data_IF_623464065337
#
_entry.id   IF_623464065337
#
_cell.length_a   1.000
_cell.length_b   1.000
_cell.length_c   1.000
_cell.angle_alpha   90.00
_cell.angle_beta   90.00
_cell.angle_gamma   90.00
#
_symmetry.space_group_name_H-M   'P 1'
#
loop_
_entity.id
_entity.type
_entity.pdbx_description
1 polymer ?
#
# COMPACT_ATOMS: atom_id res chain seq x y z
N UNK A 1 -63.24 54.74 -21.63
CA UNK A 1 -64.23 53.31 -20.86
C UNK A 1 -63.42 52.43 -20.96
N UNK A 2 -63.21 52.43 -19.20
CA UNK A 2 -62.38 51.06 -18.21
C UNK A 2 -63.17 49.69 -18.62
N UNK A 3 -62.28 49.16 -19.09
CA UNK A 3 -62.83 47.26 -19.83
C UNK A 3 -63.47 46.93 -17.93
N UNK A 4 -64.60 46.63 -17.75
CA UNK A 4 -65.27 46.20 -16.28
C UNK A 4 -64.76 44.47 -16.92
N UNK A 5 -64.00 43.93 -16.36
CA UNK A 5 -63.56 42.69 -16.53
C UNK A 5 -64.55 41.81 -15.32
N UNK A 6 -64.89 40.78 -15.72
CA UNK A 6 -66.08 39.52 -15.28
C UNK A 6 -65.47 39.15 -14.40
N UNK A 7 -66.12 38.88 -12.71
CA UNK A 7 -65.71 38.21 -11.91
C UNK A 7 -65.39 36.75 -12.12
N UNK A 8 -66.05 36.41 -12.94
CA UNK A 8 -64.90 34.82 -13.28
C UNK A 8 -63.67 34.87 -13.96
N UNK A 9 -63.42 35.74 -14.96
CA UNK A 9 -61.92 36.26 -15.79
C UNK A 9 -60.98 36.64 -14.26
N UNK A 10 -61.41 37.78 -13.46
CA UNK A 10 -60.45 37.31 -12.25
C UNK A 10 -59.94 36.58 -11.59
N UNK A 11 -61.04 35.33 -11.65
CA UNK A 11 -60.88 33.64 -10.58
C UNK A 11 -59.61 33.07 -11.63
N UNK A 12 -60.07 33.02 -13.02
CA UNK A 12 -59.10 32.02 -14.01
C UNK A 12 -58.01 32.97 -13.55
N UNK A 13 -57.70 34.29 -13.79
CA UNK A 13 -55.76 34.72 -13.82
C UNK A 13 -55.53 34.65 -12.49
N UNK A 14 -55.95 34.35 -11.33
CA UNK A 14 -55.76 34.14 -9.76
C UNK A 14 -55.06 32.31 -10.14
N UNK A 15 -56.40 31.81 -10.78
CA UNK A 15 -55.93 30.00 -10.63
C UNK A 15 -54.79 29.98 -11.58
N UNK A 16 -54.40 30.99 -12.99
CA UNK A 16 -53.70 30.68 -13.78
C UNK A 16 -51.86 31.58 -13.16
N UNK A 17 -52.38 32.29 -12.18
CA UNK A 17 -50.88 32.65 -11.71
C UNK A 17 -50.66 31.61 -10.23
N UNK A 18 -51.87 31.07 -9.48
CA UNK A 18 -51.39 29.96 -8.41
C UNK A 18 -50.39 28.93 -9.29
N UNK A 19 -51.24 28.47 -10.56
CA UNK A 19 -50.75 27.22 -11.44
C UNK A 19 -49.60 27.56 -12.13
N UNK A 20 -49.14 28.74 -12.34
CA UNK A 20 -47.79 29.10 -12.65
C UNK A 20 -46.31 29.24 -11.55
N UNK A 21 -47.12 29.61 -9.85
CA UNK A 21 -46.52 29.66 -9.28
C UNK A 21 -45.96 28.17 -8.85
N UNK A 22 -46.81 26.94 -8.51
CA UNK A 22 -46.72 25.93 -8.18
C UNK A 22 -45.76 25.17 -9.58
N UNK A 23 -45.97 25.40 -10.63
CA UNK A 23 -45.39 24.75 -11.99
C UNK A 23 -43.96 25.16 -11.57
N UNK A 24 -43.26 26.57 -11.47
CA UNK A 24 -42.28 26.94 -11.15
C UNK A 24 -41.84 26.53 -9.95
N UNK A 25 -42.40 26.23 -8.75
CA UNK A 25 -41.53 25.58 -7.88
C UNK A 25 -40.97 24.47 -8.25
N UNK A 26 -42.11 23.52 -8.56
CA UNK A 26 -41.57 22.00 -9.22
C UNK A 26 -40.84 21.82 -10.27
N UNK A 27 -40.63 22.72 -11.13
CA UNK A 27 -39.23 22.89 -11.78
C UNK A 27 -38.05 23.20 -10.83
N UNK A 28 -38.09 23.88 -9.54
CA UNK A 28 -37.12 24.12 -9.04
C UNK A 28 -36.77 23.15 -7.75
N UNK A 29 -37.79 22.41 -7.82
CA UNK A 29 -37.27 21.18 -6.65
C UNK A 29 -36.67 20.25 -8.09
N UNK A 30 -37.37 19.83 -9.14
CA UNK A 30 -37.01 19.22 -10.09
C UNK A 30 -35.41 19.81 -9.96
N UNK A 31 -35.29 21.11 -10.48
CA UNK A 31 -33.67 21.05 -10.45
C UNK A 31 -32.46 21.01 -9.70
N UNK A 32 -33.20 21.16 -8.30
CA UNK A 32 -32.52 21.01 -7.01
C UNK A 32 -32.16 19.11 -6.98
N UNK A 33 -33.18 18.32 -7.00
CA UNK A 33 -32.73 17.11 -7.24
C UNK A 33 -31.87 16.82 -8.17
N UNK A 34 -32.05 17.30 -9.81
CA UNK A 34 -30.95 16.64 -10.42
C UNK A 34 -29.43 17.23 -10.33
N UNK A 35 -29.54 18.33 -9.57
CA UNK A 35 -27.98 18.81 -9.28
C UNK A 35 -27.73 17.92 -7.96
N UNK A 36 -28.52 17.57 -7.03
CA UNK A 36 -27.81 16.68 -5.89
C UNK A 36 -27.56 15.30 -6.15
N UNK A 37 -28.58 14.82 -7.62
CA UNK A 37 -28.17 13.44 -8.19
C UNK A 37 -26.59 13.64 -8.96
N UNK A 38 -26.50 14.57 -9.60
CA UNK A 38 -25.66 15.14 -10.66
C UNK A 38 -24.00 14.88 -9.67
N UNK A 39 -24.73 15.68 -8.58
CA UNK A 39 -23.23 15.97 -7.71
C UNK A 39 -22.97 14.83 -6.72
N UNK A 40 -24.10 13.91 -6.53
CA UNK A 40 -23.76 12.25 -5.51
C UNK A 40 -22.79 11.91 -6.60
N UNK A 41 -23.78 11.24 -8.02
CA UNK A 41 -22.48 10.49 -9.23
C UNK A 41 -20.96 11.32 -9.42
N UNK A 42 -21.02 12.20 -9.62
CA UNK A 42 -19.72 12.73 -9.79
C UNK A 42 -18.75 12.69 -8.38
N UNK A 43 -19.52 12.90 -7.21
CA UNK A 43 -18.84 12.98 -5.94
C UNK A 43 -17.27 12.37 -5.88
N UNK A 44 -17.14 11.58 -6.45
CA UNK A 44 -15.69 10.94 -6.54
C UNK A 44 -14.78 11.81 -7.09
N UNK A 45 -15.90 12.22 -8.15
CA UNK A 45 -14.54 13.36 -9.64
C UNK A 45 -13.89 14.83 -8.47
N UNK A 46 -15.33 15.08 -8.08
CA UNK A 46 -15.12 16.71 -7.19
C UNK A 46 -14.31 16.77 -6.25
N UNK A 47 -14.70 15.48 -5.08
CA UNK A 47 -14.23 15.30 -3.97
C UNK A 47 -12.87 15.25 -3.93
N UNK A 48 -12.14 14.25 -5.16
CA UNK A 48 -10.50 14.64 -4.99
C UNK A 48 -9.93 15.76 -5.60
N UNK A 49 -11.03 16.36 -6.42
CA UNK A 49 -10.36 17.35 -6.56
C UNK A 49 -10.47 18.90 -5.77
N UNK A 50 -11.59 18.70 -5.02
CA UNK A 50 -11.12 19.58 -3.66
C UNK A 50 -10.45 19.38 -2.76
N UNK A 51 -9.87 17.95 -2.36
CA UNK A 51 -9.15 17.67 -1.53
C UNK A 51 -7.71 17.89 -1.99
N UNK A 52 -7.46 17.75 -3.47
CA UNK A 52 -6.39 18.67 -3.94
C UNK A 52 -5.68 20.12 -3.80
N UNK A 53 -7.08 20.75 -4.07
CA UNK A 53 -7.35 22.13 -3.77
C UNK A 53 -6.94 22.53 -2.15
N UNK A 54 -7.17 22.13 -1.33
CA UNK A 54 -7.46 22.10 -0.23
C UNK A 54 -5.33 21.65 -0.09
N UNK A 55 -5.17 20.40 -0.57
CA UNK A 55 -3.79 20.61 0.03
C UNK A 55 -2.46 21.45 -0.52
N UNK A 56 -3.15 21.90 -1.89
CA UNK A 56 -2.44 22.56 -2.31
C UNK A 56 -2.29 24.11 -1.60
N UNK A 57 -2.78 24.28 -0.87
CA UNK A 57 -2.70 25.33 -0.08
C UNK A 57 -2.55 25.03 1.46
N UNK A 58 -2.25 23.72 1.67
CA UNK A 58 -1.41 23.97 3.16
C UNK A 58 -0.42 23.72 2.96
N UNK A 59 -0.16 25.22 3.33
CA UNK A 59 1.52 25.78 3.53
C UNK A 59 2.10 24.60 4.26
N UNK A 60 3.11 24.03 4.03
CA UNK A 60 4.02 23.18 4.61
C UNK A 60 4.51 23.96 5.95
N UNK A 61 3.84 23.47 7.06
CA UNK A 61 4.62 23.77 7.95
C UNK A 61 4.10 22.38 9.55
N UNK A 62 5.34 21.95 10.01
CA UNK A 62 5.71 21.27 10.98
C UNK A 62 5.51 20.11 11.53
N UNK A 63 6.46 19.51 11.35
CA UNK A 63 6.87 18.72 12.31
C UNK A 63 6.19 18.06 13.67
N UNK A 64 5.85 17.17 13.02
CA UNK A 64 4.60 16.70 14.10
C UNK A 64 5.62 16.32 15.68
N UNK A 65 5.10 16.17 16.71
CA UNK A 65 5.46 16.14 17.68
C UNK A 65 5.57 15.17 18.39
N UNK A 66 6.93 14.32 18.97
CA UNK A 66 6.58 13.42 19.61
C UNK A 66 5.43 13.10 20.41
N UNK A 67 4.68 12.04 20.43
CA UNK A 67 3.68 11.65 21.23
C UNK A 67 4.10 11.31 23.07
N UNK A 68 3.12 11.59 23.74
CA UNK A 68 3.03 12.01 25.26
C UNK A 68 2.39 10.10 25.50
N UNK A 69 2.66 9.66 26.48
CA UNK A 69 1.41 8.68 27.01
C UNK A 69 2.26 7.34 26.94
N UNK A 70 1.69 6.12 25.93
CA UNK A 70 2.64 4.34 26.10
C UNK A 70 3.63 5.08 25.47
N UNK A 71 4.55 6.31 24.90
CA UNK A 71 5.81 5.86 23.97
C UNK A 71 6.89 7.00 24.69
N UNK A 72 8.40 6.48 24.77
CA UNK A 72 8.36 5.37 23.68
C UNK A 72 7.95 3.70 24.09
N UNK A 73 7.93 3.16 23.10
CA UNK A 73 7.23 1.23 23.42
C UNK A 73 8.67 0.62 23.49
N UNK A 74 9.58 0.56 24.71
CA UNK A 74 10.65 -0.21 25.25
C UNK A 74 10.77 -1.69 24.12
N UNK A 75 11.64 -1.52 23.56
CA UNK A 75 11.65 -3.21 23.03
C UNK A 75 12.76 -3.90 23.22
N UNK A 76 12.28 -4.95 24.03
CA UNK A 76 13.52 -6.34 24.50
C UNK A 76 14.15 -6.99 23.22
N UNK A 77 15.77 -6.88 23.27
CA UNK A 77 16.32 -7.44 22.37
C UNK A 77 17.21 -6.94 21.29
N UNK A 78 17.06 -5.51 21.38
CA UNK A 78 17.90 -4.84 20.44
C UNK A 78 17.30 -4.72 18.61
N UNK A 79 18.41 -3.86 18.12
CA UNK A 79 17.49 -3.77 16.61
C UNK A 79 17.12 -4.73 15.94
N UNK A 80 17.11 -5.74 16.11
CA UNK A 80 16.45 -6.71 15.09
C UNK A 80 14.92 -7.37 15.25
N UNK A 81 14.60 -6.16 15.95
CA UNK A 81 12.85 -6.73 15.63
C UNK A 81 12.27 -6.18 14.57
N UNK A 82 11.61 -6.18 14.00
CA UNK A 82 10.79 -5.98 12.90
C UNK A 82 9.27 -5.53 13.53
N UNK A 83 8.67 -4.13 12.41
CA UNK A 83 8.07 -3.92 12.76
C UNK A 83 6.77 -3.48 11.73
N UNK A 84 5.50 -4.10 12.02
CA UNK A 84 4.17 -3.88 10.68
C UNK A 84 2.87 -3.27 11.25
N UNK A 85 2.55 -2.25 10.56
CA UNK A 85 1.03 -1.78 10.92
C UNK A 85 -0.12 -2.40 9.93
N UNK A 86 -1.11 -2.73 10.85
CA UNK A 86 -2.55 -3.01 10.22
C UNK A 86 -3.10 -1.60 10.64
N UNK A 87 -4.73 -1.45 9.87
CA UNK A 87 -5.81 -0.30 10.03
C UNK A 87 -5.60 0.35 11.23
N UNK A 88 -5.72 -0.65 12.47
CA UNK A 88 -4.99 0.45 13.90
C UNK A 88 -4.26 0.14 14.59
N UNK A 89 -3.68 -1.00 14.30
CA UNK A 89 -2.62 -1.82 15.37
C UNK A 89 -1.17 -1.59 14.70
N UNK A 90 -0.59 -1.94 15.85
CA UNK A 90 0.73 -1.98 15.38
C UNK A 90 1.33 -3.65 15.85
N UNK A 91 2.29 -4.47 14.98
CA UNK A 91 2.57 -5.78 15.50
C UNK A 91 3.87 -5.61 15.17
N UNK A 92 4.75 -5.90 16.33
CA UNK A 92 5.93 -6.31 16.72
C UNK A 92 6.40 -7.50 16.98
N UNK A 93 7.68 -7.84 15.82
CA UNK A 93 7.77 -9.02 16.44
C UNK A 93 9.71 -9.29 16.90
N UNK A 94 9.49 -10.23 18.61
CA UNK A 94 11.35 -9.81 18.64
C UNK A 94 11.72 -11.30 18.40
N UNK A 95 12.73 -11.76 19.12
CA UNK A 95 13.17 -13.09 18.66
C UNK A 95 12.30 -13.93 19.37
N UNK A 96 11.47 -13.55 20.45
CA UNK A 96 10.66 -14.92 21.47
C UNK A 96 9.14 -14.30 21.29
N UNK A 97 8.78 -13.41 21.30
CA UNK A 97 7.41 -12.84 21.27
C UNK A 97 6.90 -11.81 20.27
N UNK A 98 5.71 -12.18 20.02
CA UNK A 98 4.87 -11.62 19.16
C UNK A 98 4.16 -10.52 20.03
N UNK A 99 4.38 -9.21 19.92
CA UNK A 99 3.31 -8.06 20.54
C UNK A 99 2.49 -7.35 19.61
N UNK A 100 1.31 -7.17 20.21
CA UNK A 100 0.19 -6.44 19.42
C UNK A 100 0.09 -4.99 20.24
N UNK A 101 0.29 -4.32 19.95
CA UNK A 101 -0.43 -2.99 20.69
C UNK A 101 -1.29 -2.36 19.57
N UNK A 102 -2.09 -0.95 20.14
CA UNK A 102 -2.79 -0.19 19.33
C UNK A 102 -2.25 1.13 19.12
N UNK A 103 -2.59 1.85 18.23
CA UNK A 103 -1.86 2.78 17.43
C UNK A 103 -1.49 3.95 18.71
N UNK A 104 -2.02 4.09 19.76
CA UNK A 104 -1.92 4.87 21.21
C UNK A 104 -0.37 4.02 21.98
N UNK A 105 -0.20 3.10 21.57
CA UNK A 105 1.22 2.39 22.46
C UNK A 105 0.39 1.32 23.38
N UNK A 106 -0.66 1.44 23.66
CA UNK A 106 -1.13 -0.08 24.70
C UNK A 106 -1.07 -1.27 23.93
N UNK A 107 -0.64 -1.84 24.71
CA UNK A 107 -0.14 -3.46 24.58
C UNK A 107 -1.51 -3.44 25.08
N UNK A 108 -1.88 -4.49 24.06
CA UNK A 108 -3.41 -5.73 23.61
C UNK A 108 -2.97 -7.16 23.76
N UNK A 109 -1.64 -7.63 23.31
CA UNK A 109 -1.25 -8.65 23.55
C UNK A 109 -0.07 -8.82 23.73
N UNK A 110 0.62 -9.74 24.40
CA UNK A 110 2.34 -10.89 24.07
C UNK A 110 1.63 -12.38 23.87
N UNK A 111 2.22 -12.99 22.49
CA UNK A 111 2.10 -14.22 22.53
C UNK A 111 3.81 -14.31 22.33
N UNK A 112 3.89 -16.15 22.93
CA UNK A 112 5.28 -16.64 22.58
C UNK A 112 5.57 -17.00 21.04
N UNK A 113 6.53 -17.42 20.59
CA UNK A 113 6.77 -18.28 19.53
C UNK A 113 7.89 -18.92 19.44
N UNK A 114 7.98 -19.55 18.62
CA UNK A 114 9.40 -21.11 18.95
C UNK A 114 9.83 -20.42 17.60
N UNK A 115 9.72 -19.61 16.78
CA UNK A 115 10.48 -19.38 15.16
C UNK A 115 11.97 -19.17 15.49
N UNK A 116 12.86 -19.42 14.83
CA UNK A 116 14.12 -18.53 15.00
C UNK A 116 14.43 -17.75 13.70
N UNK A 117 14.95 -17.05 13.49
CA UNK A 117 14.72 -16.31 12.26
C UNK A 117 13.69 -16.08 11.37
N UNK A 118 12.73 -15.17 12.50
CA UNK A 118 11.37 -15.40 12.35
C UNK A 118 10.99 -13.70 11.45
N UNK A 119 10.37 -13.98 10.46
CA UNK A 119 9.31 -13.09 9.16
C UNK A 119 8.44 -13.08 9.71
N UNK A 120 7.93 -11.52 9.70
CA UNK A 120 6.83 -10.78 10.11
C UNK A 120 5.82 -10.31 8.94
N UNK A 121 4.97 -10.75 8.49
CA UNK A 121 4.25 -9.94 7.59
C UNK A 121 2.83 -9.39 8.08
N UNK A 122 2.13 -8.37 7.98
CA UNK A 122 0.96 -7.80 8.36
C UNK A 122 -0.14 -7.50 7.25
N UNK A 123 -1.27 -7.57 7.73
CA UNK A 123 -2.46 -7.11 6.47
C UNK A 123 -3.85 -7.77 7.40
N UNK A 124 -4.88 -6.44 7.20
CA UNK A 124 -6.24 -6.90 7.64
C UNK A 124 -6.31 -7.55 8.99
N UNK A 125 -5.85 -6.44 10.11
CA UNK A 125 -5.29 -6.79 11.16
C UNK A 125 -4.83 -7.99 11.44
N UNK A 126 -4.45 -8.86 10.53
CA UNK A 126 -3.61 -10.09 11.04
C UNK A 126 -2.09 -10.09 10.93
N UNK A 127 -1.24 -10.71 11.58
CA UNK A 127 0.25 -10.94 11.39
C UNK A 127 -0.08 -12.63 10.79
N UNK A 128 1.16 -13.21 10.19
CA UNK A 128 1.22 -13.86 9.53
C UNK A 128 3.00 -14.12 9.86
N UNK A 129 3.09 -15.43 10.42
CA UNK A 129 4.80 -15.81 11.10
C UNK A 129 4.97 -17.04 10.51
N UNK A 130 6.27 -16.71 10.16
CA UNK A 130 7.15 -17.89 9.48
C UNK A 130 8.61 -17.55 9.73
N UNK A 131 8.97 -19.13 9.84
CA UNK A 131 10.71 -18.96 9.46
C UNK A 131 11.06 -19.15 8.03
N UNK A 132 11.73 -18.22 8.13
CA UNK A 132 13.00 -18.19 6.42
C UNK A 132 13.74 -19.17 6.28
N UNK A 133 13.45 -20.31 6.00
CA UNK A 133 14.07 -21.67 5.65
C UNK A 133 13.95 -22.34 6.96
N UNK A 134 12.26 -22.52 7.40
CA UNK A 134 11.78 -23.38 8.05
C UNK A 134 10.94 -24.12 7.28
N UNK A 135 9.68 -24.99 8.11
CA UNK A 135 8.70 -25.20 7.44
C UNK A 135 7.46 -25.41 8.01
N UNK A 136 7.29 -24.18 9.17
CA UNK A 136 5.66 -23.88 9.53
C UNK A 136 5.13 -22.79 9.62
N UNK A 137 4.19 -22.36 9.86
CA UNK A 137 3.89 -20.79 9.40
C UNK A 137 2.52 -20.71 10.42
N UNK A 138 2.26 -19.51 11.04
CA UNK A 138 1.15 -19.35 11.72
C UNK A 138 0.57 -18.02 11.29
N UNK A 139 -1.09 -18.04 11.52
CA UNK A 139 -1.45 -16.64 11.35
C UNK A 139 -2.58 -16.47 12.31
N UNK A 140 -2.31 -15.51 12.74
CA UNK A 140 -2.94 -15.01 14.12
C UNK A 140 -2.97 -13.30 14.67
N UNK A 141 -3.87 -13.24 15.25
CA UNK A 141 -4.71 -11.73 15.67
C UNK A 141 -4.09 -11.73 16.96
N UNK A 142 -4.49 -10.02 17.50
CA UNK A 142 -4.42 -10.41 19.68
C UNK A 142 -5.10 -11.61 20.14
N UNK A 143 -5.96 -11.63 19.49
CA UNK A 143 -7.49 -12.50 20.51
C UNK A 143 -6.96 -14.26 19.76
N UNK A 144 -6.77 -14.38 19.29
CA UNK A 144 -6.73 -15.98 18.52
C UNK A 144 -5.48 -16.38 17.43
N UNK A 145 -5.04 -17.84 17.43
CA UNK A 145 -3.93 -18.03 16.42
C UNK A 145 -5.28 -19.08 15.36
N UNK A 146 -5.84 -18.34 14.28
CA UNK A 146 -6.33 -18.70 13.46
C UNK A 146 -6.35 -20.14 12.96
N UNK A 147 -5.08 -20.31 12.16
CA UNK A 147 -4.13 -21.80 12.15
C UNK A 147 -2.50 -21.63 11.82
N UNK A 148 -2.57 -22.39 11.34
CA UNK A 148 -1.12 -23.03 11.68
C UNK A 148 -0.72 -23.80 10.60
N UNK A 149 0.08 -24.17 9.66
CA UNK A 149 0.69 -24.58 8.50
C UNK A 149 1.88 -25.30 9.06
N UNK A 150 2.17 -26.43 8.93
CA UNK A 150 3.42 -27.45 8.49
C UNK A 150 3.53 -27.99 7.29
N UNK A 151 4.73 -27.94 6.62
CA UNK A 151 5.17 -28.39 5.31
C UNK A 151 5.89 -29.02 5.07
N UNK A 152 6.11 -30.58 6.53
CA UNK A 152 6.91 -31.73 6.40
C UNK A 152 8.24 -31.28 5.71
N UNK A 153 8.51 -31.44 4.62
CA UNK A 153 9.74 -32.12 4.33
C UNK A 153 10.06 -30.21 3.15
N UNK A 154 9.41 -29.88 3.04
CA UNK A 154 9.32 -28.27 1.92
C UNK A 154 9.37 -27.13 3.30
N UNK A 155 10.46 -26.21 2.07
CA UNK A 155 11.19 -25.35 3.28
C UNK A 155 10.44 -23.98 2.70
N UNK A 156 10.07 -22.83 3.21
CA UNK A 156 9.52 -21.84 3.06
C UNK A 156 10.32 -20.80 2.72
N UNK A 157 10.48 -20.40 1.55
CA UNK A 157 11.14 -19.35 0.35
C UNK A 157 9.95 -18.33 0.93
N UNK A 158 9.50 -17.66 1.02
CA UNK A 158 8.43 -16.51 1.54
C UNK A 158 7.14 -16.88 1.85
N UNK A 159 6.44 -15.83 2.08
CA UNK A 159 4.78 -16.18 2.48
C UNK A 159 4.36 -14.69 2.72
N UNK A 160 3.25 -14.20 2.26
CA UNK A 160 2.79 -13.02 2.02
C UNK A 160 1.20 -12.89 2.67
N UNK A 161 0.62 -12.40 3.03
CA UNK A 161 -0.83 -11.86 3.39
C UNK A 161 -1.53 -11.13 2.73
N UNK A 162 -2.80 -11.21 2.43
CA UNK A 162 -3.60 -9.94 2.00
C UNK A 162 -4.19 -9.65 3.29
N UNK A 163 -5.20 -8.03 2.64
CA UNK A 163 -6.09 -7.19 3.62
C UNK A 163 -7.52 -7.90 4.07
N UNK A 164 -7.43 -9.12 3.21
CA UNK A 164 -8.91 -9.82 3.41
C UNK A 164 -7.99 -11.19 4.22
N UNK A 165 -7.08 -11.27 4.93
CA UNK A 165 -6.73 -12.32 5.37
C UNK A 165 -6.43 -13.68 5.07
N UNK A 166 -6.19 -14.06 3.89
CA UNK A 166 -5.65 -15.08 2.46
C UNK A 166 -4.03 -14.71 2.63
N UNK A 167 -3.47 -16.53 2.50
CA UNK A 167 -2.05 -16.58 2.94
C UNK A 167 -1.41 -17.10 1.62
N UNK A 168 -0.98 -16.65 0.72
CA UNK A 168 -0.17 -17.37 0.17
C UNK A 168 1.37 -17.65 -0.25
N UNK A 169 1.74 -19.00 0.33
CA UNK A 169 3.07 -19.21 1.03
C UNK A 169 4.20 -20.06 -0.67
N UNK A 170 4.68 -19.95 -0.62
CA UNK A 170 6.06 -20.84 -2.11
C UNK A 170 7.21 -21.47 -0.82
N UNK A 171 7.15 -22.70 -1.39
CA UNK A 171 7.97 -23.65 -0.66
C UNK A 171 8.89 -24.15 -1.52
N UNK A 172 10.06 -25.01 -1.10
CA UNK A 172 10.78 -25.39 -2.02
C UNK A 172 9.76 -26.96 -2.95
N UNK A 173 10.24 -27.79 -3.69
CA UNK A 173 9.73 -28.81 -4.42
C UNK A 173 10.77 -30.26 -4.74
N UNK A 174 10.70 -31.07 -4.29
CA UNK A 174 11.57 -31.92 -4.99
C UNK A 174 11.67 -32.39 -6.15
N UNK A 175 10.72 -32.08 -7.38
CA UNK A 175 10.40 -32.26 -8.56
C UNK A 175 10.18 -30.53 -9.55
N UNK A 176 10.18 -29.62 -9.03
CA UNK A 176 9.96 -28.18 -9.37
C UNK A 176 10.79 -27.24 -8.57
N UNK A 177 10.73 -26.28 -9.16
CA UNK A 177 11.72 -24.92 -8.59
C UNK A 177 11.08 -24.38 -7.48
N UNK A 178 9.86 -24.78 -7.52
CA UNK A 178 8.91 -24.64 -6.47
C UNK A 178 7.82 -24.62 -6.28
N UNK A 179 6.73 -24.49 -4.58
CA UNK A 179 5.62 -24.53 -5.10
C UNK A 179 4.83 -23.36 -4.18
N UNK A 180 3.34 -23.24 -5.16
CA UNK A 180 2.68 -22.15 -4.59
C UNK A 180 1.48 -22.73 -3.94
N UNK A 181 1.15 -22.53 -3.05
CA UNK A 181 -0.05 -22.87 -2.39
C UNK A 181 -0.56 -21.86 -1.82
N UNK A 182 -2.03 -21.85 -1.52
CA UNK A 182 -2.63 -20.48 -1.40
C UNK A 182 -3.93 -21.04 -0.40
N UNK A 183 -3.86 -20.21 0.72
CA UNK A 183 -5.15 -20.73 1.98
C UNK A 183 -6.37 -19.41 1.92
N UNK A 184 -7.17 -19.74 2.53
CA UNK A 184 -8.16 -18.56 2.64
C UNK A 184 -7.92 -18.20 4.10
N UNK A 185 -8.44 -17.30 4.39
CA UNK A 185 -8.76 -16.74 6.10
C UNK A 185 -8.89 -17.81 7.34
N UNK A 186 -9.56 -19.04 6.61
CA UNK A 186 -9.42 -19.89 7.90
C UNK A 186 -8.49 -21.31 7.57
N UNK A 187 -7.59 -21.16 6.71
CA UNK A 187 -6.26 -21.63 6.51
C UNK A 187 -7.17 -22.79 5.63
N UNK A 188 -7.85 -22.79 5.00
CA UNK A 188 -8.44 -23.91 3.99
C UNK A 188 -7.68 -23.33 2.66
N UNK A 189 -6.47 -24.59 2.17
CA UNK A 189 -6.21 -24.57 0.75
C UNK A 189 -7.21 -24.47 -0.63
N UNK A 190 -6.89 -23.19 -1.10
CA UNK A 190 -8.14 -23.15 -2.19
C UNK A 190 -6.94 -23.33 -3.68
N UNK A 191 -5.74 -22.93 -3.48
CA UNK A 191 -5.01 -22.95 -4.76
C UNK A 191 -3.78 -23.44 -4.89
N UNK A 192 -3.08 -24.43 -5.39
CA UNK A 192 -1.89 -25.04 -5.62
C UNK A 192 -1.31 -25.33 -6.79
N UNK A 193 0.13 -24.74 -6.69
CA UNK A 193 0.88 -24.56 -8.42
C UNK A 193 2.35 -24.74 -8.20
N UNK A 194 2.44 -26.06 -8.78
CA UNK A 194 3.99 -26.57 -9.17
C UNK A 194 4.05 -25.71 -10.48
N UNK A 195 5.49 -25.27 -9.54
CA UNK A 195 6.06 -23.67 -10.06
C UNK A 195 7.57 -24.68 -11.13
N UNK A 196 7.22 -24.27 -12.48
CA UNK A 196 8.97 -24.70 -13.08
C UNK A 196 9.97 -23.16 -12.92
N UNK A 197 9.63 -22.24 -13.05
CA UNK A 197 9.53 -21.12 -12.94
C UNK A 197 10.58 -20.86 -11.59
N UNK A 198 11.46 -20.25 -11.02
CA UNK A 198 11.33 -19.73 -9.59
C UNK A 198 10.98 -18.04 -9.19
N UNK A 199 10.02 -18.81 -9.08
CA UNK A 199 9.04 -17.45 -8.09
C UNK A 199 9.80 -16.11 -6.90
N UNK A 200 10.12 -15.28 -7.49
CA UNK A 200 10.84 -14.25 -6.34
C UNK A 200 9.72 -13.44 -5.39
N UNK A 201 8.64 -12.62 -6.28
CA UNK A 201 7.56 -12.52 -5.09
C UNK A 201 6.29 -12.81 -5.37
N UNK A 202 5.02 -12.10 -4.64
CA UNK A 202 3.78 -12.54 -4.88
C UNK A 202 2.99 -11.71 -4.38
N UNK A 203 2.07 -10.74 -4.79
CA UNK A 203 1.23 -10.07 -4.50
C UNK A 203 -0.36 -9.94 -4.84
N UNK A 204 -1.24 -9.63 -3.67
CA UNK A 204 -2.85 -10.42 -4.07
C UNK A 204 -3.31 -9.48 -4.68
N UNK A 205 -4.54 -9.36 -5.66
CA UNK A 205 -4.97 -8.40 -6.57
C UNK A 205 -6.50 -8.94 -6.53
N UNK A 206 -7.77 -8.30 -6.46
CA UNK A 206 -9.30 -8.50 -6.76
C UNK A 206 -9.64 -9.01 -5.65
N UNK A 207 -9.59 -8.40 -4.70
CA UNK A 207 -9.74 -8.66 -3.21
C UNK A 207 -9.31 -10.31 -2.49
N UNK A 208 -7.92 -10.56 -2.72
CA UNK A 208 -7.48 -11.74 -2.78
C UNK A 208 -8.33 -12.88 -3.57
N UNK A 209 -8.88 -12.84 -4.94
CA UNK A 209 -9.59 -13.76 -5.76
C UNK A 209 -8.59 -14.56 -6.76
N UNK A 210 -7.28 -13.39 -7.00
CA UNK A 210 -6.29 -13.57 -7.68
C UNK A 210 -4.79 -13.40 -6.82
N UNK A 211 -4.06 -13.33 -7.64
CA UNK A 211 -2.29 -12.21 -7.58
C UNK A 211 -1.43 -12.31 -8.88
N UNK A 212 -0.79 -11.19 -8.21
CA UNK A 212 0.06 -10.88 -9.81
C UNK A 212 1.51 -11.62 -8.77
N UNK A 213 2.12 -12.59 -9.78
CA UNK A 213 3.09 -13.19 -9.58
C UNK A 213 4.73 -12.71 -10.04
N UNK A 214 5.94 -12.72 -9.64
CA UNK A 214 6.75 -12.32 -10.46
C UNK A 214 7.33 -13.59 -10.34
N UNK A 215 8.75 -13.73 -11.67
CA UNK A 215 9.60 -14.90 -11.53
C UNK A 215 10.80 -14.74 -12.17
N UNK A 216 11.87 -15.65 -12.36
CA UNK A 216 13.19 -15.18 -12.77
C UNK A 216 12.93 -16.18 -14.28
N UNK A 217 13.28 -15.37 -14.68
CA UNK A 217 13.78 -16.51 -15.98
C UNK A 217 15.12 -15.90 -16.73
N UNK A 218 15.50 -17.26 -17.89
CA UNK A 218 16.71 -16.56 -18.60
C UNK A 218 16.34 -16.45 -19.91
N UNK A 219 16.30 -15.26 -20.54
CA UNK A 219 16.07 -15.08 -22.22
C UNK A 219 17.38 -14.52 -22.63
N UNK A 220 17.91 -15.04 -23.50
CA UNK A 220 19.22 -14.71 -24.89
C UNK A 220 20.44 -14.63 -23.95
N UNK A 221 20.18 -15.83 -22.88
CA UNK A 221 21.49 -15.61 -21.84
C UNK A 221 21.41 -14.52 -20.72
N UNK A 222 20.38 -13.65 -20.30
CA UNK A 222 20.23 -13.14 -19.34
C UNK A 222 18.72 -13.26 -18.52
N UNK A 223 19.43 -12.90 -17.07
CA UNK A 223 18.45 -13.05 -16.21
C UNK A 223 17.20 -12.16 -16.47
N UNK A 224 16.34 -12.07 -16.37
CA UNK A 224 14.73 -11.17 -16.70
C UNK A 224 13.69 -11.57 -15.50
N UNK A 225 13.16 -10.87 -15.56
CA UNK A 225 11.57 -10.88 -14.70
C UNK A 225 10.32 -11.40 -15.21
N UNK A 226 9.62 -11.92 -15.31
CA UNK A 226 8.59 -11.56 -15.55
C UNK A 226 7.22 -11.76 -14.88
N UNK A 227 6.07 -11.50 -15.26
CA UNK A 227 4.79 -10.82 -14.18
C UNK A 227 4.13 -12.01 -14.70
N UNK A 228 2.99 -12.38 -14.10
CA UNK A 228 2.41 -13.29 -14.29
C UNK A 228 0.71 -13.16 -13.67
N UNK A 229 -0.29 -12.70 -13.69
CA UNK A 229 -1.41 -12.48 -13.33
C UNK A 229 -2.08 -14.20 -13.38
N UNK A 230 -2.51 -14.12 -12.02
CA UNK A 230 -3.28 -15.83 -11.59
C UNK A 230 -4.57 -15.92 -10.98
N UNK A 231 -5.77 -16.21 -11.53
CA UNK A 231 -7.04 -16.28 -11.11
C UNK A 231 -7.25 -17.76 -10.21
N UNK A 232 -7.15 -17.36 -8.93
CA UNK A 232 -7.37 -18.78 -8.21
C UNK A 232 -9.03 -19.38 -7.89
N UNK A 233 -9.40 -18.23 -8.44
CA UNK A 233 -11.39 -18.85 -8.63
C UNK A 233 -11.24 -19.45 -10.05
N UNK A 234 -10.50 -19.40 -11.41
CA UNK A 234 -10.59 -19.97 -12.35
C UNK A 234 -9.91 -21.02 -12.86
N UNK A 235 -8.35 -20.70 -11.91
CA UNK A 235 -7.32 -21.78 -11.45
C UNK A 235 -6.79 -21.83 -12.69
N UNK A 236 -6.82 -20.05 -13.21
CA UNK A 236 -5.68 -20.44 -14.50
C UNK A 236 -5.13 -19.51 -14.22
N UNK A 237 -3.98 -18.96 -15.25
CA UNK A 237 -3.08 -18.12 -16.10
C UNK A 237 -3.69 -17.08 -16.75
N UNK A 238 -3.72 -15.83 -16.94
CA UNK A 238 -5.08 -14.84 -17.87
C UNK A 238 -3.86 -14.39 -18.34
N UNK A 239 -2.15 -13.98 -18.03
CA UNK A 239 -1.24 -13.53 -18.75
C UNK A 239 -0.03 -13.42 -18.35
N UNK A 240 0.85 -14.18 -19.29
CA UNK A 240 2.27 -13.51 -18.96
C UNK A 240 2.75 -12.01 -19.68
N UNK A 241 3.95 -11.18 -19.00
CA UNK A 241 4.20 -10.72 -19.37
C UNK A 241 5.86 -10.97 -20.28
N UNK A 242 6.19 -10.65 -21.20
CA UNK A 242 7.74 -10.11 -21.60
C UNK A 242 8.93 -9.74 -20.28
N UNK A 243 9.83 -10.47 -20.73
CA UNK A 243 11.01 -10.47 -19.39
C UNK A 243 11.07 -9.12 -19.39
N UNK A 244 11.12 -8.55 -18.54
CA UNK A 244 12.12 -7.34 -17.60
C UNK A 244 13.23 -7.62 -17.66
N UNK A 245 14.20 -6.39 -17.95
CA UNK A 245 15.53 -6.44 -17.69
C UNK A 245 16.02 -6.46 -16.47
N UNK A 246 15.47 -6.60 -15.92
CA UNK A 246 15.87 -6.35 -14.21
C UNK A 246 15.62 -7.82 -13.32
N UNK A 247 16.32 -7.94 -12.03
CA UNK A 247 16.10 -9.17 -11.05
C UNK A 247 14.65 -8.59 -9.74
N UNK A 248 13.72 -8.94 -10.80
CA UNK A 248 12.78 -8.15 -9.57
C UNK A 248 13.18 -9.14 -8.11
N UNK A 249 12.84 -8.03 -6.79
CA UNK A 249 12.81 -8.21 -5.82
C UNK A 249 11.82 -8.33 -5.01
N UNK A 250 10.42 -7.34 -5.48
CA UNK A 250 9.51 -6.98 -5.39
C UNK A 250 8.11 -6.58 -5.94
N UNK A 251 7.39 -7.34 -6.01
CA UNK A 251 5.73 -6.67 -6.65
C UNK A 251 4.88 -6.18 -5.90
N UNK A 252 4.42 -5.15 -6.45
CA UNK A 252 3.19 -4.81 -6.29
C UNK A 252 2.05 -4.75 -6.91
N UNK A 253 1.27 -5.61 -7.12
CA UNK A 253 -0.15 -5.48 -7.92
C UNK A 253 -1.61 -4.80 -7.57
N UNK A 254 -2.03 -3.86 -8.43
CA UNK A 254 -3.23 -3.63 -8.51
C UNK A 254 -3.93 -3.36 -9.49
N UNK A 255 -5.38 -2.82 -9.82
CA UNK A 255 -6.24 -3.12 -10.78
C UNK A 255 -5.77 -3.07 -11.99
N UNK A 256 -4.73 -2.15 -12.38
CA UNK A 256 -4.55 -1.68 -13.82
C UNK A 256 -2.54 -2.31 -13.83
N UNK A 257 -2.47 -2.93 -13.24
CA UNK A 257 -1.21 -3.82 -13.68
C UNK A 257 -0.35 -4.19 -12.17
N UNK A 258 0.81 -4.39 -12.58
CA UNK A 258 1.63 -4.24 -11.84
C UNK A 258 3.38 -3.48 -11.51
N UNK A 259 3.55 -3.11 -10.71
CA UNK A 259 4.95 -2.66 -10.45
C UNK A 259 6.13 -3.42 -9.82
N UNK A 260 7.08 -3.77 -10.21
CA UNK A 260 8.52 -4.42 -10.32
C UNK A 260 9.12 -3.51 -9.67
N UNK A 261 9.85 -3.63 -8.09
CA UNK A 261 11.42 -3.63 -7.72
C UNK A 261 11.78 -4.31 -8.14
N UNK A 262 12.89 -3.88 -8.84
CA UNK A 262 14.24 -4.85 -8.90
C UNK A 262 15.56 -3.91 -8.28
N UNK A 263 16.79 -4.88 -8.48
CA UNK A 263 18.13 -4.64 -8.02
C UNK A 263 18.49 -2.94 -8.22
N UNK A 264 18.30 -3.01 -9.82
CA UNK A 264 18.90 -2.16 -10.52
C UNK A 264 17.65 -1.27 -11.40
N UNK A 265 16.73 -1.67 -11.87
CA UNK A 265 15.88 -1.02 -12.37
C UNK A 265 14.08 -1.26 -11.48
N UNK A 266 13.53 -0.42 -11.55
CA UNK A 266 11.99 -1.15 -11.53
C UNK A 266 11.50 -1.26 -13.17
N UNK A 267 10.34 -1.74 -13.24
CA UNK A 267 9.14 -2.02 -13.82
C UNK A 267 7.91 -1.86 -13.58
N UNK A 268 6.73 -1.17 -14.86
CA UNK A 268 5.16 -0.93 -14.53
C UNK A 268 4.95 -1.81 -15.87
N UNK A 269 3.89 -3.25 -15.42
CA UNK A 269 3.36 -4.33 -16.03
C UNK A 269 2.18 -3.86 -16.03
N UNK A 270 1.28 -3.66 -17.24
CA UNK A 270 -0.42 -3.16 -16.92
C UNK A 270 -1.03 -4.59 -17.22
N UNK A 271 -2.11 -4.43 -17.36
CA UNK A 271 -3.42 -4.97 -16.95
C UNK A 271 -3.65 -5.98 -17.96
N UNK A 272 -2.74 -5.83 -19.03
CA UNK A 272 -2.74 -6.91 -20.33
C UNK A 272 -1.71 -7.58 -20.62
N UNK A 273 -0.83 -7.39 -19.40
CA UNK A 273 0.50 -7.87 -19.23
C UNK A 273 1.75 -7.44 -19.91
N UNK A 274 1.57 -6.03 -20.59
CA UNK A 274 2.53 -5.82 -21.53
C UNK A 274 3.61 -4.39 -20.88
N UNK A 275 4.76 -4.58 -20.92
CA UNK A 275 5.60 -3.56 -20.53
C UNK A 275 5.28 -2.54 -20.62
N UNK A 276 4.81 -1.83 -19.90
CA UNK A 276 4.48 -0.23 -19.87
C UNK A 276 5.66 0.88 -19.94
N UNK A 277 6.15 0.62 -18.82
CA UNK A 277 7.99 1.84 -18.41
C UNK A 277 8.76 1.06 -18.01
N UNK A 278 9.62 1.40 -17.87
CA UNK A 278 11.11 0.64 -17.34
C UNK A 278 11.67 1.99 -16.80
N UNK A 279 12.70 1.97 -15.86
CA UNK A 279 13.42 2.82 -15.32
C UNK A 279 14.40 2.12 -14.62
N UNK A 280 16.36 2.60 -15.55
CA UNK A 280 17.12 1.72 -14.61
C UNK A 280 17.61 2.99 -13.69
N UNK A 281 18.12 2.49 -12.75
CA UNK A 281 18.61 3.53 -11.51
C UNK A 281 20.12 4.12 -12.04
N UNK A 282 20.30 5.10 -11.35
CA UNK A 282 21.77 5.80 -11.69
C UNK A 282 22.55 5.30 -10.38
N UNK A 283 22.38 4.19 -9.80
CA UNK A 283 22.87 4.37 -8.61
C UNK A 283 22.52 2.96 -7.95
N UNK A 284 22.52 2.87 -6.83
CA UNK A 284 22.09 1.58 -6.18
C UNK A 284 21.12 2.20 -5.19
N UNK A 285 20.44 1.05 -5.61
CA UNK A 285 19.19 1.14 -4.76
C UNK A 285 18.88 1.25 -3.19
N UNK A 286 18.34 2.30 -2.18
CA UNK A 286 18.93 2.04 -1.06
C UNK A 286 16.93 1.65 -0.24
N UNK A 287 15.80 2.04 -0.94
CA UNK A 287 14.67 1.82 -0.34
C UNK A 287 13.71 2.17 -1.74
N UNK A 288 12.40 0.99 -1.32
CA UNK A 288 11.50 1.50 -2.13
C UNK A 288 10.14 0.92 -1.72
N UNK A 289 9.17 2.14 -2.50
CA UNK A 289 7.70 1.31 -1.66
C UNK A 289 6.70 1.30 -3.00
N UNK A 290 5.62 0.84 -3.16
CA UNK A 290 4.64 0.66 -4.07
C UNK A 290 3.06 0.50 -3.28
N UNK A 291 2.10 1.75 -3.86
CA UNK A 291 0.92 1.63 -2.76
C UNK A 291 -0.16 2.35 -4.18
N UNK A 292 -1.36 1.49 -4.21
CA UNK A 292 -2.12 2.08 -5.18
C UNK A 292 -2.25 2.34 -6.23
N UNK A 293 -0.83 1.55 -7.04
CA UNK A 293 -0.32 1.85 -8.39
C UNK A 293 0.29 3.38 -8.40
N UNK A 294 0.73 3.70 -6.99
CA UNK A 294 1.78 4.91 -7.05
C UNK A 294 3.00 4.15 -6.60
N UNK A 295 4.63 4.41 -7.15
CA UNK A 295 5.62 3.92 -6.35
C UNK A 295 6.66 4.93 -5.89
N UNK A 296 7.87 4.79 -5.16
CA UNK A 296 8.72 5.46 -5.27
C UNK A 296 10.13 4.80 -4.73
N UNK A 297 11.04 5.10 -5.53
CA UNK A 297 12.44 4.37 -5.15
C UNK A 297 13.87 5.27 -4.62
N UNK A 298 14.39 5.33 -3.63
CA UNK A 298 15.28 6.05 -3.59
C UNK A 298 16.73 5.13 -3.45
N UNK A 299 17.20 5.75 -4.88
CA UNK A 299 19.02 5.71 -5.06
C UNK A 299 20.01 6.45 -4.61
N UNK A 300 20.94 5.95 -4.51
CA UNK A 300 21.92 6.60 -4.11
C UNK A 300 22.83 6.04 -4.64
N UNK A 301 24.00 7.42 -6.01
CA UNK A 301 25.08 7.38 -6.70
C UNK A 301 26.05 8.05 -5.90
N UNK A 302 26.81 7.15 -5.45
CA UNK A 302 28.40 7.16 -4.43
C UNK A 302 29.00 8.40 -5.26
N UNK A 303 29.25 7.77 -6.39
CA UNK A 303 30.38 8.76 -7.71
C UNK A 303 30.14 9.99 -7.30
N UNK A 304 28.68 10.24 -7.59
CA UNK A 304 28.01 12.06 -7.09
C UNK A 304 27.84 12.21 -6.23
N UNK A 305 27.70 11.87 -5.29
CA UNK A 305 27.11 11.72 -3.52
C UNK A 305 26.37 12.31 -3.88
N UNK A 306 25.17 11.88 -4.26
CA UNK A 306 23.69 12.65 -4.76
C UNK A 306 23.20 11.35 -3.88
N UNK A 307 21.74 11.62 -3.19
CA UNK A 307 20.37 10.65 -3.53
C UNK A 307 19.41 11.45 -4.16
N UNK A 308 18.41 10.21 -4.72
CA UNK A 308 17.40 10.69 -5.65
C UNK A 308 16.52 10.37 -5.54
N UNK A 309 15.08 10.20 -5.51
CA UNK A 309 14.16 9.70 -5.36
C UNK A 309 13.39 9.88 -6.96
N UNK A 310 13.04 8.55 -7.08
CA UNK A 310 12.04 8.62 -8.62
C UNK A 310 10.56 7.72 -7.83
N UNK A 311 9.57 8.99 -8.24
CA UNK A 311 8.35 8.91 -8.38
C UNK A 311 7.93 8.96 -9.67
N UNK A 312 6.48 7.29 -9.40
CA UNK A 312 5.67 6.84 -10.37
C UNK A 312 4.59 7.11 -9.96
N UNK A 313 3.56 7.88 -10.64
CA UNK A 313 2.20 7.74 -10.54
C UNK A 313 1.18 6.75 -11.18
N UNK A 314 0.47 6.17 -10.50
CA UNK A 314 -0.46 5.74 -11.20
C UNK A 314 -0.43 4.63 -12.74
N UNK A 315 1.06 4.18 -12.31
CA UNK A 315 1.63 3.03 -12.89
C UNK A 315 2.07 3.68 -14.46
N UNK A 316 2.33 4.59 -14.53
CA UNK A 316 2.91 5.46 -16.06
C UNK A 316 4.40 5.42 -15.54
N UNK A 317 5.00 5.32 -16.67
CA UNK A 317 6.40 4.97 -16.95
C UNK A 317 7.38 6.22 -16.89
N UNK A 318 7.13 7.30 -16.37
CA UNK A 318 7.63 8.61 -16.37
C UNK A 318 7.92 8.99 -14.96
N UNK A 319 9.24 8.51 -14.25
CA UNK A 319 9.93 8.77 -13.19
C UNK A 319 10.24 10.62 -13.30
N UNK A 320 9.64 10.61 -12.42
CA UNK A 320 9.87 12.42 -11.64
C UNK A 320 10.44 11.91 -10.92
N UNK A 321 11.75 12.82 -10.96
CA UNK A 321 13.16 12.52 -10.45
C UNK A 321 13.40 13.77 -8.77
N UNK A 322 13.39 13.78 -7.96
CA UNK A 322 13.26 14.91 -6.87
C UNK A 322 15.05 14.37 -6.60
N UNK A 323 16.07 15.33 -5.99
CA UNK A 323 17.01 15.41 -5.30
C UNK A 323 16.45 15.33 -3.87
N UNK A 324 17.06 14.57 -3.16
CA UNK A 324 17.25 14.69 -1.88
C UNK A 324 18.95 14.96 -1.61
N UNK A 325 18.61 16.24 -0.31
CA UNK A 325 19.57 16.89 0.01
C UNK A 325 20.27 16.43 1.02
N UNK A 326 19.81 15.22 2.08
CA UNK A 326 20.36 14.61 2.83
C UNK A 326 20.31 12.97 2.59
N UNK A 327 21.32 12.22 3.16
CA UNK A 327 21.24 10.87 2.85
C UNK A 327 19.92 10.39 3.69
N UNK A 328 19.63 9.40 2.50
CA UNK A 328 18.08 9.09 2.98
C UNK A 328 18.23 7.15 3.29
N UNK A 329 17.71 7.26 4.15
CA UNK A 329 17.70 5.23 4.86
C UNK A 329 16.50 4.89 4.16
N UNK A 330 15.10 5.41 4.32
CA UNK A 330 13.85 4.43 4.09
C UNK A 330 12.62 5.62 3.26
N UNK A 331 11.43 4.74 2.84
CA UNK A 331 10.58 5.36 2.42
C UNK A 331 9.62 4.91 2.35
N UNK A 332 8.25 5.26 2.68
CA UNK A 332 6.64 4.46 2.75
C UNK A 332 6.02 5.49 1.73
N UNK A 333 4.69 4.77 1.05
CA UNK A 333 3.74 5.41 0.63
C UNK A 333 2.37 5.66 1.40
N UNK A 334 1.64 6.47 1.67
CA UNK A 334 0.43 6.48 2.43
C UNK A 334 -0.36 7.66 2.06
N UNK A 335 -1.62 6.98 1.41
CA UNK A 335 -2.62 7.59 0.48
C UNK A 335 -1.74 7.88 -0.88
N UNK A 336 -1.54 9.52 -0.88
CA UNK A 336 -0.91 9.59 -2.54
C UNK A 336 -0.13 10.60 -2.10
N UNK A 337 0.99 10.23 -0.72
CA UNK A 337 1.94 10.85 -0.43
C UNK A 337 3.34 9.68 -0.34
N UNK A 338 4.47 10.35 -0.85
CA UNK A 338 5.13 9.44 -0.60
C UNK A 338 6.31 10.48 0.82
N UNK A 339 6.41 9.44 1.89
CA UNK A 339 7.35 10.27 3.15
C UNK A 339 8.80 9.22 2.80
N UNK A 340 10.17 10.06 2.77
CA UNK A 340 10.95 9.75 2.77
C UNK A 340 11.80 10.06 4.05
N UNK A 341 12.48 9.50 4.77
CA UNK A 341 13.17 9.26 5.94
C UNK A 341 14.43 9.54 5.45
N UNK A 342 15.23 11.00 5.40
CA UNK A 342 16.48 11.19 5.57
C UNK A 342 17.34 11.62 6.94
N UNK A 343 18.50 12.16 7.14
CA UNK A 343 18.91 12.56 8.15
C UNK A 343 18.57 13.46 9.23
N UNK A 344 18.48 13.58 10.15
CA UNK A 344 17.56 14.25 10.76
C UNK A 344 15.80 14.67 10.34
N UNK A 345 15.20 14.15 9.29
CA UNK A 345 13.90 14.73 8.97
C UNK A 345 13.39 13.61 7.87
N UNK A 346 11.93 13.57 7.96
CA UNK A 346 11.08 12.91 7.79
C UNK A 346 10.13 14.51 6.31
N UNK A 347 10.28 13.71 4.95
CA UNK A 347 10.05 14.28 3.97
C UNK A 347 8.65 14.04 3.67
N UNK A 348 7.46 14.57 3.71
CA UNK A 348 6.68 13.86 2.28
C UNK A 348 6.02 14.62 0.96
N UNK A 349 6.43 14.13 -0.12
CA UNK A 349 5.92 14.49 -1.24
C UNK A 349 5.00 13.99 -1.94
N UNK A 350 4.37 14.93 -2.64
CA UNK A 350 3.09 14.08 -3.93
C UNK A 350 3.72 13.78 -4.77
N UNK A 351 2.97 12.91 -5.69
CA UNK A 351 3.27 12.61 -7.04
C UNK A 351 3.52 13.50 -8.06
N UNK A 352 3.58 14.52 -7.85
CA UNK A 352 4.25 15.90 -8.39
C UNK A 352 5.16 16.54 -8.14
N UNK A 353 6.06 16.28 -7.53
CA UNK A 353 7.02 16.28 -6.64
C UNK A 353 7.26 18.08 -5.58
N UNK A 354 6.23 17.92 -5.22
CA UNK A 354 5.90 19.23 -4.22
C UNK A 354 5.93 18.79 -2.82
N UNK A 355 6.68 19.10 -2.06
CA UNK A 355 7.13 18.89 -1.21
C UNK A 355 6.23 19.46 -0.06
N UNK A 356 5.42 18.54 0.99
CA UNK A 356 4.11 18.82 1.60
C UNK A 356 4.26 18.52 3.15
N UNK A 357 5.08 18.25 3.45
CA UNK A 357 5.12 18.31 4.93
C UNK A 357 6.88 18.11 5.58
N UNK A 358 7.52 18.88 6.25
CA UNK A 358 8.69 18.28 6.60
C UNK A 358 8.53 17.94 8.28
N UNK A 359 9.14 16.35 8.83
CA UNK A 359 8.63 16.38 10.47
C UNK A 359 10.61 16.14 10.42
N UNK A 360 11.13 17.24 11.79
CA UNK A 360 12.23 17.04 12.21
C UNK A 360 12.06 15.72 13.67
N UNK A 361 13.54 14.90 13.11
CA UNK A 361 13.65 13.61 13.89
C UNK A 361 15.39 13.45 14.38
N UNK A 362 15.04 12.42 15.51
CA UNK A 362 16.54 12.21 15.83
C UNK A 362 17.07 11.34 15.19
N UNK A 363 18.25 11.68 14.29
CA UNK A 363 19.82 10.40 13.40
C UNK A 363 19.54 8.88 14.22
N UNK A 364 19.04 8.93 15.40
CA UNK A 364 19.05 7.95 16.06
C UNK A 364 18.16 6.38 15.56
N UNK A 365 16.99 7.40 15.16
CA UNK A 365 16.42 6.07 14.07
C UNK A 365 16.63 5.42 13.02
N UNK A 366 16.20 4.27 12.91
CA UNK A 366 16.93 3.75 11.68
C UNK A 366 15.74 3.10 10.38
N UNK A 367 15.06 3.35 10.73
CA UNK A 367 13.18 3.33 9.96
C UNK A 367 12.11 4.05 10.29
N UNK A 368 10.63 3.98 9.87
CA UNK A 368 9.47 4.26 10.29
C UNK A 368 8.51 3.61 9.73
N UNK A 369 7.70 3.56 10.06
CA UNK A 369 6.00 2.84 9.53
C UNK A 369 5.09 4.24 9.91
N UNK A 370 4.15 4.34 8.46
CA UNK A 370 2.76 5.24 8.63
C UNK A 370 1.70 4.70 8.89
N UNK A 371 0.74 5.22 9.54
CA UNK A 371 -0.33 4.89 9.56
C UNK A 371 -1.10 6.12 9.43
N UNK A 372 -2.67 6.70 9.31
CA UNK A 372 -3.42 7.83 9.80
C UNK A 372 -2.87 9.03 9.84
N UNK A 373 -3.22 9.30 11.12
CA UNK A 373 -2.31 10.74 10.80
C UNK A 373 -0.80 10.67 12.13
N UNK A 374 -0.26 9.57 11.84
CA UNK A 374 1.01 8.87 12.63
C UNK A 374 1.97 8.58 12.39
N UNK A 375 3.04 8.48 12.52
CA UNK A 375 4.50 7.82 12.13
C UNK A 375 4.95 7.86 13.13
N UNK A 376 5.71 5.83 13.12
CA UNK A 376 5.97 5.12 14.13
C UNK A 376 7.78 5.08 13.90
N UNK A 377 8.27 5.65 14.62
CA UNK A 377 9.47 5.93 14.49
C UNK A 377 10.57 4.25 15.11
N UNK A 378 11.07 4.17 14.28
CA UNK A 378 11.93 2.28 14.77
C UNK A 378 13.65 3.03 15.09
N UNK A 379 13.63 2.87 16.70
CA UNK A 379 14.55 3.15 17.25
C UNK A 379 15.36 1.85 17.51
N UNK A 380 17.01 1.69 17.98
CA UNK A 380 17.57 0.72 17.91
C UNK A 380 16.91 -0.13 19.27
N UNK A 381 16.34 0.05 20.34
CA UNK A 381 15.27 -0.38 21.37
C UNK A 381 14.50 -0.21 21.87
N UNK A 382 13.85 1.47 20.75
CA UNK A 382 12.55 1.89 21.20
C UNK A 382 12.04 2.19 19.68
N UNK A 383 10.60 2.14 19.96
CA UNK A 383 9.38 2.65 19.32
C UNK A 383 9.07 4.03 19.51
N UNK A 384 9.02 5.13 19.12
CA UNK A 384 8.13 6.47 19.62
C UNK A 384 7.77 6.81 17.89
N UNK A 385 6.30 7.48 17.99
CA UNK A 385 5.52 8.38 17.71
C UNK A 385 5.16 9.90 17.28
N UNK A 386 5.25 10.14 16.02
CA UNK A 386 5.28 11.61 15.87
C UNK A 386 3.69 11.54 15.22
N UNK A 387 2.74 12.38 15.98
CA UNK A 387 1.59 12.63 15.68
C UNK A 387 1.52 14.00 14.67
N UNK A 388 0.96 14.13 13.35
CA UNK A 388 1.12 15.30 12.96
C UNK A 388 -0.45 15.92 13.17
N UNK A 389 -0.08 17.43 13.66
CA UNK A 389 -1.31 18.02 13.81
C UNK A 389 -1.85 18.46 12.63
N UNK A 390 -3.20 17.77 12.59
CA UNK A 390 -4.02 18.33 11.00
C UNK A 390 -4.43 19.64 11.10
#
# INVERSE_FOLDING_TARGET
MPKMYDADDIVDLKNRKRRRKRLRRFILILLTAAIVTGLYFTRDMWYNKLRGIGEQYRTIVNSGKLAEGNFPIEVSGGADYQLELTDSKMILISDTYTYFYDTDGALLKKRQHTYTNTVLRAAGGRALLYENGGNELSVEDEDEVFYTKSFAKQLILFARISEQGYTAVVTTSDNFSCELEVYDKRGKRIYKRQCIEMVSDLSFINNSKGCMLSYISAENGQLVTNVQEISFTEKAERWTSPGLNLLGLEICGFDKGAFVLGDDACGYVDSKGQISSYYSYDGDRVAGASEGGNSAVIVNNDDRRRYTMALFKGGKAEALIIDLEEPSIDVTIYEELAYVMCQGKILAYDFNGGLRSVADVSDSYTGFVRSDDHIFLKGYNKIDRIDYES
#
